data_IF_099925131643
#
_entry.id   IF_099925131643
#
_cell.length_a   1.000
_cell.length_b   1.000
_cell.length_c   1.000
_cell.angle_alpha   90.00
_cell.angle_beta   90.00
_cell.angle_gamma   90.00
#
_symmetry.space_group_name_H-M   'P 1'
#
loop_
_entity.id
_entity.type
_entity.pdbx_description
1 polymer ?
#
# COMPACT_ATOMS: atom_id res chain seq x y z
N UNK A 1 48.09 41.05 37.79
CA UNK A 1 46.53 41.27 37.86
C UNK A 1 46.35 39.80 36.71
N UNK A 2 46.27 38.67 36.53
CA UNK A 2 46.29 37.86 36.09
C UNK A 2 44.93 37.84 35.13
N UNK A 3 45.42 38.22 33.98
CA UNK A 3 43.58 37.88 32.80
C UNK A 3 43.75 36.34 32.30
N UNK A 4 42.57 36.10 33.05
CA UNK A 4 42.43 34.11 32.36
C UNK A 4 41.25 34.92 30.95
N UNK A 5 41.51 34.63 30.09
CA UNK A 5 40.34 34.79 28.76
C UNK A 5 40.20 33.33 28.52
N UNK A 6 39.08 33.06 29.22
CA UNK A 6 38.53 31.92 28.93
C UNK A 6 37.84 31.30 27.65
N UNK A 7 38.16 31.16 26.92
CA UNK A 7 37.38 31.11 25.29
C UNK A 7 36.27 29.43 25.62
N UNK A 8 35.20 30.02 25.89
CA UNK A 8 33.83 28.97 25.82
C UNK A 8 33.40 28.70 23.97
N UNK A 9 34.67 27.63 23.82
CA UNK A 9 34.38 26.50 22.50
C UNK A 9 32.51 26.30 22.67
N UNK A 10 31.65 27.03 22.01
CA UNK A 10 30.23 26.47 22.31
C UNK A 10 30.42 25.50 20.74
N UNK A 11 30.54 24.52 21.43
CA UNK A 11 30.00 23.00 20.03
C UNK A 11 28.94 22.96 19.68
N UNK A 12 28.01 23.73 18.58
CA UNK A 12 27.16 23.38 17.99
C UNK A 12 27.23 21.79 17.69
N UNK A 13 26.87 20.70 18.42
CA UNK A 13 26.51 19.30 17.57
C UNK A 13 25.12 19.60 16.84
N UNK A 14 25.59 19.83 15.46
CA UNK A 14 24.79 19.98 14.63
C UNK A 14 24.02 18.54 14.44
N UNK A 15 22.85 18.55 14.96
CA UNK A 15 21.76 16.88 14.93
C UNK A 15 22.43 16.45 13.64
N UNK A 16 22.96 14.92 13.51
CA UNK A 16 23.27 14.54 12.44
C UNK A 16 22.08 13.96 11.88
N UNK A 17 21.46 14.91 11.40
CA UNK A 17 20.22 14.14 10.83
C UNK A 17 20.34 12.74 9.65
N UNK A 18 20.74 11.74 10.54
CA UNK A 18 20.98 10.28 9.58
C UNK A 18 20.26 10.16 8.49
N UNK A 19 20.91 9.53 7.55
CA UNK A 19 20.56 8.67 6.42
C UNK A 19 19.10 8.54 6.15
N UNK A 20 18.03 9.37 5.64
CA UNK A 20 16.81 8.83 5.54
C UNK A 20 16.28 7.82 4.66
N UNK A 21 15.43 6.96 4.50
CA UNK A 21 14.98 5.99 4.03
C UNK A 21 13.92 7.08 2.92
N UNK A 22 13.68 6.02 1.67
CA UNK A 22 13.44 6.37 0.31
C UNK A 22 12.20 5.36 -0.08
N UNK A 23 10.93 5.80 0.24
CA UNK A 23 10.05 4.84 -0.58
C UNK A 23 9.91 5.44 -2.35
N UNK A 24 9.72 4.07 -2.90
CA UNK A 24 9.11 4.12 -4.25
C UNK A 24 8.40 3.35 -4.68
N UNK A 25 6.88 4.47 -5.12
CA UNK A 25 5.88 3.88 -5.38
C UNK A 25 5.78 3.19 -6.85
N UNK A 26 5.00 2.25 -7.15
CA UNK A 26 4.74 1.86 -8.15
C UNK A 26 4.23 2.54 -9.44
N UNK A 27 3.48 4.16 -8.76
CA UNK A 27 3.16 5.20 -10.07
C UNK A 27 4.47 6.23 -10.22
N UNK A 28 5.57 5.41 -9.67
CA UNK A 28 7.00 6.72 -10.10
C UNK A 28 7.12 7.07 -8.67
N UNK A 29 6.54 7.76 -8.06
CA UNK A 29 6.35 8.86 -7.04
C UNK A 29 7.16 8.41 -5.81
N UNK A 30 8.32 9.51 -5.22
CA UNK A 30 9.62 8.98 -4.74
C UNK A 30 9.19 9.48 -3.33
N UNK A 31 9.63 9.00 -2.38
CA UNK A 31 9.16 9.94 -0.81
C UNK A 31 10.58 9.50 0.25
N UNK A 32 11.24 11.01 0.84
CA UNK A 32 12.00 10.50 1.75
C UNK A 32 10.97 10.02 3.07
N UNK A 33 11.78 9.06 3.96
CA UNK A 33 10.76 8.64 4.85
C UNK A 33 12.64 8.20 6.17
N UNK A 34 11.67 8.31 7.26
CA UNK A 34 12.18 7.46 8.16
C UNK A 34 11.20 6.44 8.44
N UNK A 35 11.97 5.01 8.08
CA UNK A 35 11.47 3.51 7.74
C UNK A 35 11.44 3.33 9.13
N UNK A 36 9.83 2.92 9.76
CA UNK A 36 9.76 2.46 11.26
C UNK A 36 9.51 1.02 10.98
N UNK A 37 8.69 0.03 10.46
CA UNK A 37 7.96 -1.47 10.33
C UNK A 37 7.43 -1.31 9.09
N UNK A 38 7.25 -3.20 8.77
CA UNK A 38 6.30 -3.50 7.59
C UNK A 38 5.57 -4.42 8.74
N UNK A 39 3.85 -4.58 8.76
CA UNK A 39 3.21 -5.30 9.60
C UNK A 39 2.22 -5.50 8.80
N UNK A 40 1.36 -6.69 8.75
CA UNK A 40 -0.03 -6.46 8.15
C UNK A 40 0.02 -5.85 6.62
N UNK A 41 0.19 -5.62 5.38
CA UNK A 41 0.61 -5.45 4.34
C UNK A 41 0.91 -4.28 4.66
N UNK A 42 0.97 -3.28 5.64
CA UNK A 42 1.26 -1.91 5.96
C UNK A 42 2.86 -1.64 6.01
N UNK A 43 3.36 -1.00 5.53
CA UNK A 43 4.65 0.02 5.39
C UNK A 43 4.23 1.44 6.90
N UNK A 44 4.63 1.24 8.02
CA UNK A 44 4.82 2.67 9.05
C UNK A 44 5.68 3.39 8.66
N UNK A 45 6.16 4.56 8.71
CA UNK A 45 6.83 5.51 8.54
C UNK A 45 6.33 6.72 9.05
N UNK A 46 7.55 7.80 9.11
CA UNK A 46 7.57 9.45 9.18
C UNK A 46 8.39 9.83 8.36
N UNK A 47 7.54 11.18 8.23
CA UNK A 47 8.82 12.33 7.35
C UNK A 47 9.95 12.44 8.34
N UNK A 48 10.98 12.89 7.42
CA UNK A 48 12.41 13.35 8.37
C UNK A 48 11.90 14.50 9.11
N UNK A 49 12.14 14.93 9.84
CA UNK A 49 12.05 16.00 11.07
C UNK A 49 11.03 16.28 11.02
N UNK A 50 9.59 14.93 11.49
CA UNK A 50 8.62 14.44 12.15
C UNK A 50 8.66 13.02 12.83
N UNK A 51 8.11 12.97 14.07
CA UNK A 51 7.67 12.37 14.53
C UNK A 51 6.39 11.47 14.33
N UNK A 52 5.21 11.91 13.89
CA UNK A 52 3.95 11.50 13.02
C UNK A 52 3.77 10.12 12.48
N UNK A 53 3.70 8.88 12.75
CA UNK A 53 3.37 7.79 12.20
C UNK A 53 2.53 7.80 11.03
N UNK A 54 2.77 7.80 9.55
CA UNK A 54 2.02 7.34 8.59
C UNK A 54 2.22 5.83 8.11
N UNK A 55 1.27 5.92 7.26
CA UNK A 55 0.95 4.38 6.64
C UNK A 55 0.81 4.61 5.06
N UNK A 56 1.45 3.13 4.69
CA UNK A 56 1.16 2.92 3.51
C UNK A 56 0.91 1.96 3.04
N UNK A 57 0.03 1.40 1.62
CA UNK A 57 0.49 0.13 1.77
C UNK A 57 1.64 -0.63 1.09
N UNK A 58 1.47 -1.86 1.66
CA UNK A 58 2.70 -2.50 0.53
C UNK A 58 2.67 -2.76 -0.81
N UNK A 59 1.57 -2.70 -1.41
CA UNK A 59 1.25 -3.18 -2.48
C UNK A 59 1.49 -1.54 -3.37
N UNK A 60 1.40 -0.65 -3.07
CA UNK A 60 1.88 0.85 -3.38
C UNK A 60 3.32 0.96 -3.72
N UNK A 61 3.84 0.11 -2.86
CA UNK A 61 5.67 0.30 -2.57
C UNK A 61 6.22 -0.76 -4.10
N UNK A 62 7.08 -0.21 -4.59
CA UNK A 62 7.98 -0.90 -5.27
C UNK A 62 9.23 -1.12 -4.60
N UNK A 63 9.77 -0.10 -4.13
CA UNK A 63 11.22 -0.32 -3.44
C UNK A 63 11.12 0.66 -2.21
N UNK A 64 11.85 0.07 -1.51
CA UNK A 64 12.29 0.64 0.11
C UNK A 64 13.73 0.82 -0.30
N UNK A 65 14.48 1.57 -0.41
CA UNK A 65 15.90 2.13 -0.84
C UNK A 65 16.26 2.56 0.91
N UNK A 66 17.21 1.83 1.52
CA UNK A 66 18.06 2.06 2.60
C UNK A 66 19.08 2.76 2.30
N UNK A 67 18.73 4.17 2.66
CA UNK A 67 20.33 5.55 2.62
C UNK A 67 21.23 5.09 3.28
N UNK A 68 21.21 4.46 4.85
CA UNK A 68 22.00 3.99 5.74
C UNK A 68 22.80 2.80 5.41
N UNK A 69 22.09 1.38 4.77
CA UNK A 69 22.72 0.34 4.55
C UNK A 69 23.45 0.42 2.92
N UNK A 70 23.37 1.74 2.50
CA UNK A 70 23.18 1.76 0.60
C UNK A 70 22.61 0.25 -0.13
N UNK A 71 21.67 0.12 0.52
CA UNK A 71 21.22 -1.02 -0.18
C UNK A 71 19.20 -0.83 -0.59
N UNK A 72 18.89 -1.63 -1.82
CA UNK A 72 17.78 -1.35 -1.94
C UNK A 72 17.20 -3.06 -2.09
N UNK A 73 15.68 -2.90 -1.21
CA UNK A 73 14.90 -3.76 -1.07
C UNK A 73 13.47 -3.72 -1.82
N UNK A 74 13.03 -4.52 -2.30
CA UNK A 74 11.92 -4.64 -3.30
C UNK A 74 10.67 -5.15 -2.57
N UNK A 75 9.73 -4.53 -2.39
CA UNK A 75 8.71 -4.77 -1.36
C UNK A 75 7.35 -5.45 -1.96
N UNK A 76 7.27 -5.29 -2.92
CA UNK A 76 6.12 -5.92 -4.20
C UNK A 76 6.60 -5.65 -5.77
N UNK A 77 6.14 -6.65 -6.22
CA UNK A 77 5.87 -6.28 -7.53
C UNK A 77 4.86 -5.97 -8.19
N UNK A 78 5.03 -5.13 -9.62
CA UNK A 78 4.05 -4.52 -10.19
C UNK A 78 2.95 -5.61 -10.64
N UNK A 79 1.39 -5.97 -10.73
CA UNK A 79 0.80 -6.92 -10.98
C UNK A 79 0.32 -5.94 -12.45
N UNK A 80 0.20 -6.42 -13.71
CA UNK A 80 0.13 -6.29 -14.92
C UNK A 80 -0.96 -7.16 -15.11
N UNK A 81 -2.19 -6.58 -15.69
CA UNK A 81 -4.02 -6.88 -15.67
C UNK A 81 -3.64 -6.77 -16.70
N UNK A 82 -4.03 -7.72 -18.15
CA UNK A 82 -3.76 -7.53 -19.31
C UNK A 82 -5.37 -7.91 -20.16
N UNK A 83 -5.81 -8.74 -19.17
CA UNK A 83 -7.24 -9.77 -19.74
C UNK A 83 -8.15 -10.17 -18.66
N UNK A 84 -8.98 -10.88 -19.15
CA UNK A 84 -9.90 -11.00 -18.38
C UNK A 84 -9.96 -12.46 -17.31
N UNK A 85 -8.61 -12.96 -18.18
CA UNK A 85 -8.10 -14.04 -17.93
C UNK A 85 -7.15 -13.86 -16.39
N UNK A 86 -6.68 -13.03 -16.39
CA UNK A 86 -5.77 -12.46 -15.33
C UNK A 86 -6.50 -12.42 -14.09
N UNK A 87 -7.83 -12.64 -14.14
CA UNK A 87 -9.02 -12.34 -12.42
C UNK A 87 -8.05 -13.21 -11.21
N UNK A 88 -6.98 -14.15 -11.63
CA UNK A 88 -6.44 -15.03 -10.35
C UNK A 88 -5.69 -13.69 -9.79
N UNK A 89 -5.17 -12.94 -10.38
CA UNK A 89 -3.91 -11.76 -10.06
C UNK A 89 -4.51 -11.18 -9.58
N UNK A 90 -5.87 -10.53 -9.19
CA UNK A 90 -6.77 -9.58 -8.79
C UNK A 90 -6.55 -10.07 -7.04
N UNK A 91 -5.84 -9.32 -6.58
CA UNK A 91 -5.59 -9.06 -4.56
C UNK A 91 -7.03 -8.14 -4.49
N UNK A 92 -7.75 -9.51 -3.37
CA UNK A 92 -8.86 -8.70 -2.34
C UNK A 92 -8.22 -8.03 -1.34
N UNK A 93 -8.24 -6.76 -0.99
CA UNK A 93 -7.83 -6.08 0.07
C UNK A 93 -9.00 -5.75 0.91
N UNK A 94 -8.15 -5.66 2.62
CA UNK A 94 -8.74 -4.87 3.13
C UNK A 94 -9.05 -3.34 3.08
N UNK A 95 -10.11 -2.99 3.50
CA UNK A 95 -9.85 -1.57 3.51
C UNK A 95 -8.47 -0.74 3.83
N UNK A 96 -8.07 -1.00 5.07
CA UNK A 96 -6.77 -0.48 5.64
C UNK A 96 -5.95 -1.01 5.07
N UNK A 97 -6.03 -1.49 3.78
CA UNK A 97 -4.69 -2.04 3.19
C UNK A 97 -5.08 -1.15 1.81
N UNK A 98 -5.78 -0.13 1.82
CA UNK A 98 -5.75 0.95 0.46
C UNK A 98 -5.08 2.67 0.29
N UNK A 99 -4.36 2.18 1.57
CA UNK A 99 -3.57 3.20 1.70
C UNK A 99 -2.23 3.65 0.50
N UNK A 100 -2.33 4.93 -0.53
CA UNK A 100 -1.33 5.21 -1.32
C UNK A 100 -1.75 4.41 -2.66
N UNK A 101 -2.48 3.79 -2.60
CA UNK A 101 -3.70 3.53 -3.82
C UNK A 101 -4.67 4.32 -4.18
N UNK A 102 -4.79 4.59 -5.74
CA UNK A 102 -6.02 5.48 -6.07
C UNK A 102 -7.19 4.72 -5.81
N UNK A 103 -8.34 5.64 -5.74
CA UNK A 103 -9.52 4.39 -5.89
C UNK A 103 -9.99 5.23 -7.48
N UNK A 104 -10.38 3.83 -7.90
CA UNK A 104 -10.52 3.68 -9.84
C UNK A 104 -11.70 3.66 -9.73
N UNK A 105 -12.53 3.00 -9.27
CA UNK A 105 -14.03 2.17 -9.85
C UNK A 105 -15.02 1.76 -8.52
N UNK A 106 -16.33 1.60 -8.96
CA UNK A 106 -16.96 1.09 -7.67
C UNK A 106 -17.72 -0.55 -8.83
N UNK A 107 -17.59 -1.64 -9.01
CA UNK A 107 -18.03 -2.55 -9.30
C UNK A 107 -19.35 -3.25 -8.88
N UNK A 108 -20.27 -2.87 -9.31
CA UNK A 108 -21.97 -3.23 -8.75
C UNK A 108 -22.21 -4.44 -9.67
N UNK A 109 -22.90 -5.37 -9.12
CA UNK A 109 -23.61 -7.40 -9.85
C UNK A 109 -24.80 -7.54 -8.87
N UNK A 110 -25.40 -8.09 -9.94
CA UNK A 110 -26.24 -9.06 -9.47
C UNK A 110 -25.85 -10.25 -8.80
N UNK A 111 -26.20 -10.65 -7.75
CA UNK A 111 -25.99 -11.78 -6.73
C UNK A 111 -26.68 -12.68 -7.93
N UNK A 112 -25.96 -13.94 -8.31
CA UNK A 112 -25.75 -14.82 -8.93
C UNK A 112 -26.64 -16.25 -8.03
N UNK A 113 -27.75 -16.30 -7.16
CA UNK A 113 -27.74 -17.49 -7.03
C UNK A 113 -28.76 -18.82 -7.59
N UNK A 114 -27.69 -19.92 -7.00
CA UNK A 114 -28.07 -21.18 -8.00
C UNK A 114 -29.07 -22.02 -6.72
N UNK A 115 -30.37 -22.55 -7.12
CA UNK A 115 -30.82 -22.96 -5.77
C UNK A 115 -30.32 -24.79 -5.92
N UNK A 116 -30.04 -24.77 -4.38
CA UNK A 116 -28.99 -26.06 -4.41
C UNK A 116 -27.60 -25.91 -3.69
N UNK A 117 -27.21 -24.31 -3.97
CA UNK A 117 -25.99 -24.04 -3.81
C UNK A 117 -25.82 -23.88 -2.60
N UNK A 118 -24.62 -24.66 -2.02
CA UNK A 118 -24.11 -23.80 -0.63
C UNK A 118 -23.48 -22.36 -0.40
N UNK A 119 -23.49 -21.78 0.87
CA UNK A 119 -23.66 -19.91 1.29
C UNK A 119 -21.88 -20.00 0.72
N UNK A 120 -21.15 -21.05 0.99
CA UNK A 120 -19.62 -20.81 0.72
C UNK A 120 -19.36 -20.96 -0.85
N UNK A 121 -19.92 -21.36 -1.53
CA UNK A 121 -20.09 -21.54 -3.15
C UNK A 121 -20.35 -20.54 -3.94
N UNK A 122 -21.23 -19.83 -2.91
CA UNK A 122 -21.91 -18.53 -3.58
C UNK A 122 -21.19 -17.44 -2.92
N UNK A 123 -20.67 -17.18 -1.82
CA UNK A 123 -19.15 -16.17 -1.75
C UNK A 123 -18.32 -16.52 -2.87
N UNK A 124 -17.97 -17.08 -3.02
CA UNK A 124 -16.61 -17.81 -4.14
C UNK A 124 -16.82 -17.41 -5.14
N UNK A 125 -17.70 -17.98 -6.04
CA UNK A 125 -18.32 -17.35 -7.15
C UNK A 125 -18.84 -15.82 -7.21
N UNK A 126 -19.19 -14.98 -6.38
CA UNK A 126 -19.27 -13.78 -6.24
C UNK A 126 -18.13 -13.20 -6.34
N UNK A 127 -17.15 -13.27 -5.23
CA UNK A 127 -15.68 -12.80 -5.47
C UNK A 127 -15.41 -13.41 -6.82
N UNK A 128 -14.93 -14.19 -7.38
CA UNK A 128 -14.61 -14.49 -8.37
C UNK A 128 -15.16 -13.59 -9.99
N UNK A 129 -16.75 -13.55 -9.48
CA UNK A 129 -17.15 -12.52 -10.28
C UNK A 129 -16.63 -11.12 -10.52
N UNK A 130 -16.99 -10.42 -9.38
CA UNK A 130 -16.05 -9.07 -9.24
C UNK A 130 -14.48 -9.31 -9.36
N UNK A 131 -13.68 -10.10 -9.76
CA UNK A 131 -12.47 -10.19 -10.08
C UNK A 131 -12.48 -10.26 -11.66
N UNK A 132 -12.98 -10.93 -11.79
CA UNK A 132 -13.71 -11.02 -13.40
C UNK A 132 -13.76 -9.64 -13.79
N UNK A 133 -15.04 -8.93 -13.08
CA UNK A 133 -15.11 -7.67 -13.38
C UNK A 133 -14.05 -6.40 -13.56
N UNK A 134 -13.00 -6.47 -12.62
CA UNK A 134 -11.65 -5.67 -12.35
C UNK A 134 -11.04 -5.98 -13.51
N UNK A 135 -10.49 -7.19 -13.29
CA UNK A 135 -9.69 -7.87 -14.99
C UNK A 135 -9.69 -6.89 -15.60
N UNK A 136 -11.37 -7.53 -16.65
CA UNK A 136 -11.68 -6.75 -17.53
C UNK A 136 -11.22 -5.61 -17.25
N UNK A 137 -11.11 -4.30 -16.65
CA UNK A 137 -10.96 -3.08 -16.50
C UNK A 137 -9.68 -2.63 -16.34
N UNK A 138 -8.89 -3.99 -15.68
CA UNK A 138 -7.29 -3.48 -16.14
C UNK A 138 -7.34 -2.95 -14.00
N UNK A 139 -8.09 -3.36 -13.20
CA UNK A 139 -7.53 -2.90 -11.99
C UNK A 139 -7.28 -4.38 -11.11
N UNK A 140 -5.65 -4.17 -10.80
CA UNK A 140 -5.18 -5.15 -9.98
C UNK A 140 -5.82 -5.57 -8.35
N UNK A 141 -6.44 -4.47 -8.02
CA UNK A 141 -6.94 -4.60 -6.56
C UNK A 141 -8.61 -4.20 -6.34
N UNK A 142 -9.14 -4.95 -5.02
CA UNK A 142 -10.35 -4.46 -5.35
C UNK A 142 -10.76 -4.59 -3.67
N UNK A 143 -11.80 -4.08 -2.82
CA UNK A 143 -12.24 -4.41 -1.77
C UNK A 143 -13.58 -3.94 -1.96
N UNK A 144 -13.81 -5.73 -1.67
CA UNK A 144 -15.51 -5.59 -1.43
C UNK A 144 -16.33 -5.25 -0.21
N UNK A 145 -17.43 -4.37 -0.54
CA UNK A 145 -17.82 -3.89 0.46
C UNK A 145 -19.57 -4.56 0.47
N UNK A 146 -19.87 -4.93 -0.03
CA UNK A 146 -21.13 -6.13 -0.02
C UNK A 146 -21.13 -7.45 -0.97
N UNK A 147 -20.95 -8.73 -0.03
CA UNK A 147 -21.31 -10.11 -0.69
C UNK A 147 -22.33 -10.64 0.00
N UNK A 148 -23.51 -10.42 -0.33
CA UNK A 148 -24.73 -10.72 0.36
C UNK A 148 -25.62 -11.54 -0.73
N UNK A 149 -26.51 -11.86 -0.35
CA UNK A 149 -27.98 -12.28 -1.63
C UNK A 149 -28.55 -11.06 -2.19
N UNK A 150 -28.74 -9.85 -1.59
CA UNK A 150 -29.07 -8.75 -2.25
C UNK A 150 -28.18 -7.60 -3.06
N UNK A 151 -26.79 -7.39 -2.37
CA UNK A 151 -25.58 -6.97 -3.10
C UNK A 151 -24.69 -7.76 -3.81
N UNK A 152 -24.33 -7.44 -4.65
CA UNK A 152 -22.34 -7.48 -4.96
C UNK A 152 -21.76 -6.35 -5.33
N UNK A 153 -21.29 -5.75 -4.16
CA UNK A 153 -20.13 -4.98 -4.83
C UNK A 153 -19.06 -4.93 -4.15
N UNK A 154 -18.04 -4.00 -4.49
CA UNK A 154 -16.68 -3.83 -4.68
C UNK A 154 -16.14 -2.40 -5.28
N UNK A 155 -15.06 -2.05 -4.43
CA UNK A 155 -14.66 -0.68 -5.17
C UNK A 155 -13.28 -1.00 -5.20
N UNK A 156 -12.67 -0.55 -6.95
CA UNK A 156 -11.74 -1.09 -7.26
C UNK A 156 -10.16 -0.09 -7.15
N UNK A 157 -9.52 -0.16 -6.99
CA UNK A 157 -8.30 0.61 -6.92
C UNK A 157 -7.14 -0.01 -8.01
N UNK A 158 -6.03 1.19 -8.18
CA UNK A 158 -4.86 1.20 -9.03
C UNK A 158 -4.27 1.48 -8.33
N UNK A 159 -2.79 1.41 -9.21
CA UNK A 159 -1.29 2.28 -8.80
C UNK A 159 -1.24 3.80 -8.82
#
# INVERSE_FOLDING_TARGET
>A
MKKTLVLILLSISAPFFGQTDEIVKHNGEKTEVNFIKTENSIIYYSLPGNFEEKKISKYAVALLNSKSKKSSQIITEKIQISTKSDSKKIIVLKPSETFGLEKADIINLFPALTKGQTAQLAKELAEKRLKEKAAAKGYPFIVIEANNQNELKATAYKY
#
